data_IF_402851255747
#
_entry.id   IF_402851255747
#
_cell.length_a   1.000
_cell.length_b   1.000
_cell.length_c   1.000
_cell.angle_alpha   90.00
_cell.angle_beta   90.00
_cell.angle_gamma   90.00
#
_symmetry.space_group_name_H-M   'P 1'
#
loop_
_entity.id
_entity.type
_entity.pdbx_description
1 polymer ?
#
# COMPACT_ATOMS: atom_id res chain seq x y z
N UNK A 1 -11.97 2.84 -16.42
CA UNK A 1 -11.50 4.03 -15.82
C UNK A 1 -10.39 3.51 -14.52
N UNK A 2 -9.81 2.47 -14.24
CA UNK A 2 -8.66 2.54 -13.30
C UNK A 2 -7.35 2.78 -14.25
N UNK A 3 -7.70 1.74 -15.11
CA UNK A 3 -6.37 2.35 -16.12
C UNK A 3 -6.13 4.10 -16.76
N UNK A 4 -7.41 4.80 -16.48
CA UNK A 4 -7.06 6.42 -16.84
C UNK A 4 -6.83 6.65 -15.78
N UNK A 5 -7.16 6.76 -14.70
CA UNK A 5 -6.67 6.71 -13.01
C UNK A 5 -5.22 6.82 -13.24
N UNK A 6 -4.40 5.68 -13.38
CA UNK A 6 -3.36 5.17 -13.24
C UNK A 6 -2.63 6.20 -14.29
N UNK A 7 -3.28 6.20 -15.65
CA UNK A 7 -2.50 7.00 -16.92
C UNK A 7 -2.30 8.19 -16.23
N UNK A 8 -3.32 9.45 -15.76
CA UNK A 8 -3.17 10.20 -14.78
C UNK A 8 -1.96 10.39 -13.85
N UNK A 9 -1.45 9.21 -13.40
CA UNK A 9 -0.78 9.33 -12.30
C UNK A 9 0.29 8.81 -12.68
N UNK A 10 0.86 8.61 -14.07
CA UNK A 10 2.17 8.12 -14.39
C UNK A 10 3.28 8.89 -14.39
N UNK A 11 3.17 10.46 -14.20
CA UNK A 11 4.39 11.39 -13.71
C UNK A 11 4.54 11.01 -12.30
N UNK A 12 3.72 10.76 -11.28
CA UNK A 12 3.94 10.42 -10.17
C UNK A 12 4.34 8.75 -9.70
N UNK A 13 3.81 8.26 -10.29
CA UNK A 13 4.59 6.54 -10.84
C UNK A 13 5.88 6.43 -11.05
N UNK A 14 6.30 7.70 -12.32
CA UNK A 14 7.98 6.91 -12.58
C UNK A 14 8.59 8.31 -11.35
N UNK A 15 7.97 8.82 -10.55
CA UNK A 15 8.75 9.71 -9.17
C UNK A 15 9.11 8.16 -8.51
N UNK A 16 8.08 7.38 -8.21
CA UNK A 16 8.19 6.76 -7.18
C UNK A 16 9.02 6.05 -7.42
N UNK A 17 8.97 4.83 -9.00
CA UNK A 17 9.97 3.90 -9.41
C UNK A 17 10.62 4.21 -10.05
N UNK A 18 11.55 5.57 -9.69
CA UNK A 18 12.66 6.10 -9.93
C UNK A 18 13.37 6.60 -8.79
N UNK A 19 12.26 6.52 -7.23
CA UNK A 19 13.30 7.04 -6.52
C UNK A 19 14.49 6.65 -6.15
N UNK A 20 14.90 7.75 -5.03
CA UNK A 20 16.53 7.39 -4.72
C UNK A 20 16.71 6.29 -3.60
N UNK A 21 15.73 6.21 -2.56
CA UNK A 21 15.78 4.97 -1.63
C UNK A 21 15.44 3.66 -2.37
N UNK A 22 15.00 3.46 -3.47
CA UNK A 22 14.88 2.48 -4.82
C UNK A 22 16.04 1.86 -5.70
N UNK A 23 16.65 3.19 -5.78
CA UNK A 23 18.00 3.12 -6.51
C UNK A 23 19.61 2.54 -5.99
N UNK A 24 19.35 3.25 -5.03
CA UNK A 24 20.61 2.85 -3.75
C UNK A 24 19.94 1.63 -3.90
N UNK A 25 18.97 1.43 -3.10
CA UNK A 25 18.59 -0.70 -2.96
C UNK A 25 19.32 -1.58 -3.89
N UNK A 26 18.81 -1.27 -5.10
CA UNK A 26 19.70 -1.47 -6.67
C UNK A 26 21.06 -1.97 -5.94
N UNK A 27 21.58 -0.74 -6.37
CA UNK A 27 23.11 -0.03 -6.66
C UNK A 27 23.76 -1.40 -5.25
N UNK A 28 23.17 -1.41 -4.14
CA UNK A 28 23.68 -1.48 -3.04
C UNK A 28 24.15 -0.96 -1.70
N UNK A 29 23.90 0.41 -2.35
CA UNK A 29 24.40 1.67 -1.28
C UNK A 29 23.12 1.54 -0.48
N UNK A 30 22.39 1.39 -0.38
CA UNK A 30 21.23 1.27 1.04
C UNK A 30 21.63 0.53 2.24
N UNK A 31 21.75 1.06 3.21
CA UNK A 31 22.02 0.39 4.25
C UNK A 31 20.95 -0.62 5.16
N UNK A 32 21.09 -1.48 5.42
CA UNK A 32 20.20 -2.47 5.72
C UNK A 32 19.37 -1.62 7.36
N UNK A 33 20.09 -1.09 7.84
CA UNK A 33 19.15 -0.02 8.89
C UNK A 33 17.46 0.95 8.15
N UNK A 34 17.97 1.03 6.82
CA UNK A 34 17.10 1.45 6.00
C UNK A 34 15.76 0.56 5.95
N UNK A 35 16.00 -0.21 5.36
CA UNK A 35 15.13 -1.67 5.39
C UNK A 35 13.97 -2.11 6.54
N UNK A 36 15.14 -1.77 7.96
CA UNK A 36 14.76 -2.00 9.60
C UNK A 36 14.03 -0.79 10.01
N UNK A 37 14.04 0.47 9.46
CA UNK A 37 13.37 1.85 9.40
C UNK A 37 12.03 1.45 8.18
N UNK A 38 12.10 0.61 7.08
CA UNK A 38 10.80 0.34 6.47
C UNK A 38 9.98 -0.76 6.98
N UNK A 39 10.45 -1.56 7.57
CA UNK A 39 10.04 -2.60 8.42
C UNK A 39 8.67 -2.30 9.56
N UNK A 40 9.48 -0.98 10.15
CA UNK A 40 9.23 -0.41 11.51
C UNK A 40 7.98 0.56 11.28
N UNK A 41 8.38 1.13 10.16
CA UNK A 41 6.93 1.81 9.38
C UNK A 41 5.90 1.48 9.56
N UNK A 42 6.11 -0.22 8.55
CA UNK A 42 5.17 -1.09 7.71
C UNK A 42 4.45 -1.72 9.01
N UNK A 43 5.27 -2.13 9.90
CA UNK A 43 4.26 -2.54 11.27
C UNK A 43 3.50 -1.61 11.97
N UNK A 44 3.46 -0.20 11.74
CA UNK A 44 2.52 0.57 12.09
C UNK A 44 1.13 0.43 11.16
N UNK A 45 1.99 0.95 10.44
CA UNK A 45 1.16 1.19 8.65
C UNK A 45 -0.05 -0.28 9.10
N UNK A 46 0.60 -1.65 8.21
CA UNK A 46 -0.01 -2.34 8.28
C UNK A 46 -1.22 -2.63 9.22
N UNK A 47 -0.74 -2.55 10.75
CA UNK A 47 -1.63 -2.56 11.60
C UNK A 47 -2.56 -2.01 12.05
N UNK A 48 -2.70 -0.86 11.72
CA UNK A 48 -4.17 0.53 11.50
C UNK A 48 -4.91 -0.33 10.44
N UNK A 49 -3.98 -0.08 9.09
CA UNK A 49 -4.83 -0.58 7.94
C UNK A 49 -5.67 -1.96 8.10
N UNK A 50 -5.31 -3.06 9.09
CA UNK A 50 -6.07 -3.89 9.17
C UNK A 50 -7.45 -3.34 9.51
N UNK A 51 -7.45 -2.74 10.84
CA UNK A 51 -8.73 -2.15 11.27
C UNK A 51 -9.50 -1.39 10.20
N UNK A 52 -9.00 -0.30 9.78
CA UNK A 52 -9.42 0.31 8.57
C UNK A 52 -10.25 -0.55 7.51
N UNK A 53 -9.66 -2.22 6.80
CA UNK A 53 -10.24 -3.12 6.26
C UNK A 53 -11.45 -3.57 7.09
N UNK A 54 -10.91 -4.11 8.26
CA UNK A 54 -12.22 -4.24 8.92
C UNK A 54 -13.94 -3.63 9.11
N UNK A 55 -13.48 -2.26 9.26
CA UNK A 55 -14.54 -1.71 8.89
C UNK A 55 -15.39 -1.20 7.97
N UNK A 56 -13.97 -1.87 6.94
CA UNK A 56 -15.32 -1.33 5.50
C UNK A 56 -15.65 -2.89 5.25
N UNK A 57 -15.03 -4.01 5.61
CA UNK A 57 -15.80 -5.08 5.56
C UNK A 57 -17.20 -4.83 6.16
N UNK A 58 -17.11 -4.61 7.72
CA UNK A 58 -18.35 -4.45 8.30
C UNK A 58 -19.25 -3.61 7.83
N UNK A 59 -19.31 -2.41 6.61
CA UNK A 59 -19.95 -1.05 6.24
C UNK A 59 -20.01 -2.07 4.48
N UNK A 60 -19.66 -2.66 4.10
CA UNK A 60 -19.90 -3.83 2.39
C UNK A 60 -21.43 -3.91 2.32
N UNK A 61 -21.99 -3.82 1.23
CA UNK A 61 -23.50 -3.50 1.06
C UNK A 61 -23.73 -5.21 -0.05
N UNK A 62 -22.92 -5.43 -0.53
CA UNK A 62 -22.99 -5.87 -1.67
C UNK A 62 -21.98 -7.20 -1.53
N UNK A 63 -22.22 -8.55 -2.60
CA UNK A 63 -21.49 -9.74 -1.61
C UNK A 63 -20.06 -9.92 -2.90
N UNK A 64 -19.72 -8.67 -3.51
CA UNK A 64 -18.76 -9.03 -4.24
C UNK A 64 -17.70 -7.48 -3.53
N UNK A 65 -17.96 -6.54 -2.84
CA UNK A 65 -17.57 -5.67 -2.06
C UNK A 65 -17.69 -6.33 -0.89
N UNK A 66 -17.78 -7.23 0.07
CA UNK A 66 -17.49 -7.98 0.97
C UNK A 66 -16.32 -8.95 0.78
N UNK A 67 -16.47 -9.93 -0.58
CA UNK A 67 -15.28 -11.01 -0.65
C UNK A 67 -13.78 -10.02 -1.12
N UNK A 68 -14.30 -8.91 -1.71
CA UNK A 68 -13.32 -7.70 -2.09
C UNK A 68 -12.54 -7.60 -0.77
N UNK A 69 -13.21 -6.55 -0.01
CA UNK A 69 -12.72 -6.27 1.29
C UNK A 69 -12.07 -7.34 2.34
N UNK A 70 -12.51 -7.95 2.79
CA UNK A 70 -12.19 -9.66 3.29
C UNK A 70 -10.63 -10.37 2.23
N UNK A 71 -10.71 -10.38 1.38
CA UNK A 71 -9.33 -10.56 0.22
C UNK A 71 -8.60 -10.21 0.99
N UNK A 72 -8.26 -8.83 0.62
CA UNK A 72 -7.59 -7.29 1.09
C UNK A 72 -7.12 -7.50 2.36
N UNK A 73 -7.99 -7.45 3.31
CA UNK A 73 -7.58 -7.80 5.04
C UNK A 73 -6.84 -8.90 5.21
N UNK A 74 -7.00 -10.03 4.26
CA UNK A 74 -6.37 -11.51 4.44
C UNK A 74 -4.91 -11.02 3.89
N UNK A 75 -4.80 -10.54 3.34
CA UNK A 75 -3.46 -10.83 2.48
C UNK A 75 -2.53 -9.29 3.66
N UNK A 76 -3.32 -8.05 4.18
CA UNK A 76 -2.66 -7.54 5.36
C UNK A 76 -2.52 -7.94 6.78
N UNK A 77 -3.63 -9.53 7.00
CA UNK A 77 -3.13 -9.80 8.02
C UNK A 77 -2.20 -10.92 8.01
N UNK A 78 -1.67 -11.64 6.43
CA UNK A 78 -0.71 -12.55 6.50
C UNK A 78 0.52 -11.27 6.74
N UNK A 79 0.87 -10.37 5.68
CA UNK A 79 1.54 -9.24 6.01
C UNK A 79 2.17 -8.95 7.63
N UNK A 80 0.94 -8.33 8.40
CA UNK A 80 1.21 -8.68 9.55
C UNK A 80 1.84 -9.53 10.79
N UNK A 81 1.65 -11.15 10.26
CA UNK A 81 2.18 -11.93 10.82
C UNK A 81 3.67 -11.68 10.63
N UNK A 82 3.88 -11.87 9.41
CA UNK A 82 5.10 -11.31 9.04
C UNK A 82 6.40 -9.67 9.48
N UNK A 83 5.57 -9.09 9.79
CA UNK A 83 5.85 -7.62 10.15
C UNK A 83 6.64 -8.22 12.00
N UNK A 84 5.31 -8.78 12.81
CA UNK A 84 5.67 -9.61 13.96
C UNK A 84 6.93 -9.98 14.05
N UNK A 85 7.76 -10.54 12.91
CA UNK A 85 8.60 -11.17 13.40
C UNK A 85 9.88 -10.22 12.51
N UNK A 86 9.85 -9.94 11.83
CA UNK A 86 10.54 -9.16 10.96
C UNK A 86 10.91 -7.44 11.51
N UNK A 87 9.84 -7.06 11.71
CA UNK A 87 10.13 -5.49 12.30
C UNK A 87 10.73 -5.63 13.95
N UNK A 88 11.54 -4.59 13.66
CA UNK A 88 12.57 -4.63 15.40
C UNK A 88 11.51 -3.71 16.67
N UNK A 89 10.23 -2.65 15.81
CA UNK A 89 9.97 -1.96 16.84
C UNK A 89 10.29 -0.72 17.30
N UNK A 90 11.40 -0.68 16.80
CA UNK A 90 12.66 0.66 17.55
C UNK A 90 12.58 2.00 17.00
N UNK A 91 12.30 2.49 15.70
CA UNK A 91 12.00 3.69 15.22
C UNK A 91 10.35 3.94 15.71
N UNK A 92 10.11 4.76 15.90
CA UNK A 92 9.03 5.90 16.14
C UNK A 92 8.28 5.86 14.99
N UNK A 93 6.96 6.01 14.95
CA UNK A 93 6.19 6.46 13.88
C UNK A 93 6.68 7.74 12.92
N UNK A 94 7.20 7.85 11.96
CA UNK A 94 7.00 9.11 11.35
C UNK A 94 5.76 9.38 10.30
N UNK A 95 5.09 10.49 10.82
CA UNK A 95 3.95 11.33 10.96
C UNK A 95 3.77 11.20 9.16
N UNK A 96 4.78 11.36 8.30
CA UNK A 96 4.61 11.60 6.62
C UNK A 96 4.56 10.35 6.43
N UNK A 97 5.45 8.99 6.74
CA UNK A 97 5.44 7.91 6.67
C UNK A 97 3.80 7.47 6.49
N UNK A 98 3.43 7.81 7.82
CA UNK A 98 2.04 6.80 7.97
C UNK A 98 0.93 7.77 7.35
N UNK A 99 1.15 8.61 7.19
CA UNK A 99 -0.03 9.85 6.95
C UNK A 99 -0.71 8.67 5.46
N UNK A 100 -1.32 8.20 4.95
CA UNK A 100 -1.61 6.99 4.45
C UNK A 100 -2.56 6.26 5.16
N UNK A 101 -2.02 5.51 6.40
CA UNK A 101 -2.92 4.94 6.88
C UNK A 101 -4.15 5.92 7.74
N UNK A 102 -3.41 6.79 8.19
CA UNK A 102 -4.82 8.11 8.48
C UNK A 102 -5.36 8.28 8.04
N UNK A 103 -5.53 8.50 6.53
CA UNK A 103 -6.17 9.05 5.60
C UNK A 103 -7.30 7.70 4.92
N UNK A 104 -6.75 6.14 4.92
CA UNK A 104 -7.40 5.03 4.70
C UNK A 104 -8.41 5.21 5.69
N UNK A 105 -8.07 5.16 6.92
CA UNK A 105 -9.19 4.93 8.26
C UNK A 105 -10.02 6.47 8.11
N UNK A 106 -9.89 7.42 7.27
CA UNK A 106 -11.07 8.03 7.28
C UNK A 106 -11.88 7.74 5.90
N UNK A 107 -11.28 7.18 5.03
CA UNK A 107 -11.95 6.61 4.03
C UNK A 107 -12.35 5.30 4.74
N UNK A 108 -12.20 4.64 5.52
CA UNK A 108 -13.02 3.56 5.92
C UNK A 108 -14.42 4.03 6.84
N UNK A 109 -14.38 5.04 7.62
CA UNK A 109 -15.52 5.27 8.53
C UNK A 109 -16.68 6.13 7.37
N UNK A 110 -15.81 7.36 6.16
CA UNK A 110 -16.53 8.00 5.78
C UNK A 110 -16.54 8.06 3.67
N UNK A 111 -15.93 7.21 3.52
CA UNK A 111 -15.89 6.83 2.29
C UNK A 111 -17.23 5.72 1.68
N UNK A 112 -17.78 5.52 0.50
CA UNK A 112 -18.21 4.37 -0.16
C UNK A 112 -17.07 3.56 -0.35
N UNK A 113 -17.58 2.32 -0.93
CA UNK A 113 -17.28 0.98 -1.12
C UNK A 113 -16.24 1.64 -2.70
N UNK A 114 -16.93 2.18 -3.21
CA UNK A 114 -16.17 2.54 -4.57
C UNK A 114 -14.99 3.33 -4.53
N UNK A 115 -15.22 4.11 -3.56
CA UNK A 115 -13.58 5.15 -2.83
C UNK A 115 -12.37 4.19 -2.43
N UNK A 116 -12.87 3.14 -1.65
CA UNK A 116 -12.77 2.34 -0.21
C UNK A 116 -11.86 1.48 -1.74
N UNK A 117 -12.44 0.95 -2.40
CA UNK A 117 -11.97 -0.03 -4.00
C UNK A 117 -10.70 0.66 -5.11
N UNK A 118 -11.20 1.80 -5.08
CA UNK A 118 -9.99 2.52 -5.49
C UNK A 118 -8.96 2.87 -5.14
N UNK A 119 -9.16 3.72 -3.53
CA UNK A 119 -7.76 3.62 -2.70
C UNK A 119 -7.22 2.49 -2.28
N UNK A 120 -7.23 1.14 -2.13
CA UNK A 120 -6.98 0.17 -2.02
C UNK A 120 -6.39 -0.39 -3.48
N UNK A 121 -6.44 0.07 -4.45
CA UNK A 121 -5.92 -0.60 -5.67
C UNK A 121 -5.37 0.25 -7.10
N UNK A 122 -5.51 1.54 -6.31
CA UNK A 122 -4.76 2.47 -7.77
C UNK A 122 -3.28 2.24 -7.69
N UNK A 123 -3.04 2.22 -6.59
CA UNK A 123 -0.95 2.76 -6.37
C UNK A 123 -0.44 1.29 -6.06
N UNK A 124 -1.23 -0.43 -5.91
CA UNK A 124 -0.52 -1.08 -5.76
C UNK A 124 0.29 -1.94 -7.18
N UNK A 125 0.21 -1.21 -8.19
CA UNK A 125 1.44 -1.97 -8.86
C UNK A 125 2.64 -1.39 -8.76
N UNK A 126 2.57 0.08 -8.45
CA UNK A 126 3.90 0.96 -8.07
C UNK A 126 4.59 0.05 -6.91
N UNK A 127 3.78 -0.18 -6.13
CA UNK A 127 4.34 -0.26 -4.98
C UNK A 127 4.72 -1.99 -4.85
N UNK A 128 4.09 -3.02 -5.50
CA UNK A 128 4.49 -4.02 -5.40
C UNK A 128 5.64 -4.65 -6.54
N UNK A 129 5.86 -3.62 -7.66
CA UNK A 129 7.16 -3.61 -8.37
C UNK A 129 8.48 -3.35 -7.21
N UNK A 130 8.20 -1.93 -6.82
CA UNK A 130 9.14 -1.62 -5.66
C UNK A 130 9.37 -2.53 -4.67
N UNK A 131 8.63 -3.51 -3.69
CA UNK A 131 8.35 -4.24 -3.21
C UNK A 131 9.54 -5.48 -3.61
N UNK A 132 8.97 -6.24 -5.49
CA UNK A 132 9.67 -6.95 -5.79
C UNK A 132 11.68 -6.44 -5.64
N UNK A 133 11.98 -5.24 -6.58
CA UNK A 133 12.73 -4.50 -6.35
C UNK A 133 13.88 -4.92 -5.27
N UNK A 134 12.97 -4.08 -3.77
CA UNK A 134 13.56 -4.33 -2.62
C UNK A 134 13.74 -5.53 -2.45
N UNK A 135 12.85 -6.57 -2.62
CA UNK A 135 13.13 -8.07 -2.44
C UNK A 135 14.30 -8.49 -2.92
N UNK A 136 14.82 -8.56 -4.04
CA UNK A 136 15.83 -8.89 -5.16
C UNK A 136 17.28 -8.11 -4.68
N UNK A 137 17.07 -6.67 -3.87
CA UNK A 137 18.25 -6.28 -3.61
C UNK A 137 18.59 -6.48 -2.36
N UNK A 138 17.94 -6.60 -1.25
CA UNK A 138 18.08 -7.60 -0.04
C UNK A 138 18.11 -9.25 0.24
N UNK A 139 17.42 -9.74 -0.85
CA UNK A 139 17.90 -11.36 -0.56
C UNK A 139 19.67 -11.88 0.06
N UNK A 140 19.22 -12.44 0.80
CA UNK A 140 20.65 -13.25 1.51
C UNK A 140 20.81 -12.47 2.77
N UNK A 141 20.76 -11.22 2.54
CA UNK A 141 20.87 -10.03 3.51
C UNK A 141 19.89 -9.57 4.74
N UNK A 142 18.61 -9.91 4.68
CA UNK A 142 17.75 -9.46 5.35
C UNK A 142 16.39 -10.74 4.97
N UNK A 143 15.33 -10.37 5.70
CA UNK A 143 14.08 -11.20 5.79
C UNK A 143 13.14 -10.55 4.44
N UNK A 144 12.86 -11.03 3.54
CA UNK A 144 12.44 -10.24 2.27
C UNK A 144 10.74 -10.91 2.51
N UNK A 145 10.38 -12.25 3.02
CA UNK A 145 9.04 -12.49 3.03
C UNK A 145 7.84 -10.99 2.78
N UNK A 146 8.24 -10.51 3.76
CA UNK A 146 7.22 -9.29 3.48
C UNK A 146 7.03 -9.08 2.25
N UNK A 147 8.71 -8.65 1.55
CA UNK A 147 8.46 -7.78 0.75
C UNK A 147 8.00 -8.96 -0.86
N UNK A 148 8.32 -10.06 -0.25
CA UNK A 148 7.79 -11.35 -1.68
C UNK A 148 6.65 -11.22 -1.36
N UNK A 149 5.93 -11.12 -0.54
CA UNK A 149 3.81 -11.26 -0.20
C UNK A 149 3.49 -9.78 -1.41
N UNK A 150 3.67 -8.82 -1.11
CA UNK A 150 3.54 -7.57 -1.58
C UNK A 150 3.86 -7.61 -2.63
N UNK A 151 5.03 -8.21 -3.61
CA UNK A 151 5.53 -7.74 -5.09
C UNK A 151 4.79 -9.23 -5.56
N UNK A 152 4.12 -9.57 -5.01
CA UNK A 152 3.08 -10.40 -6.23
C UNK A 152 2.04 -10.45 -6.02
N UNK A 153 1.46 -9.33 -5.67
CA UNK A 153 -0.31 -8.61 -5.20
C UNK A 153 -0.73 -8.61 -6.98
N UNK A 154 -1.62 -9.58 -7.50
CA UNK A 154 -2.41 -9.25 -8.46
C UNK A 154 -3.71 -8.80 -8.30
N UNK A 155 -4.26 -8.02 -8.94
CA UNK A 155 -5.63 -7.10 -8.97
C UNK A 155 -6.18 -7.52 -9.92
N UNK A 156 -6.99 -7.49 -9.85
CA UNK A 156 -8.66 -8.57 -10.93
C UNK A 156 -9.16 -7.23 -11.01
N UNK A 157 -8.90 -5.80 -11.64
CA UNK A 157 -9.61 -4.36 -12.02
C UNK A 157 -10.79 -4.27 -12.63
N UNK A 158 -11.60 -6.01 -13.14
CA UNK A 158 -12.58 -5.56 -13.34
C UNK A 158 -13.65 -5.71 -12.12
N UNK A 159 -13.22 -6.66 -11.12
CA UNK A 159 -13.90 -6.71 -9.66
C UNK A 159 -13.95 -5.06 -9.10
N UNK A 160 -13.04 -4.31 -8.95
CA UNK A 160 -12.88 -3.38 -8.63
C UNK A 160 -13.51 -2.57 -9.32
N UNK A 161 -13.40 -2.33 -10.65
CA UNK A 161 -14.27 -1.15 -12.03
C UNK A 161 -16.15 -1.72 -11.29
N UNK A 162 -16.42 -3.16 -11.01
CA UNK A 162 -17.76 -3.53 -10.83
C UNK A 162 -18.47 -2.81 -10.05
N UNK A 163 -17.25 -2.83 -8.17
CA UNK A 163 -17.77 -2.39 -7.54
C UNK A 163 -18.26 -0.52 -7.36
N UNK A 164 -16.74 0.02 -8.17
CA UNK A 164 -16.99 1.26 -8.49
C UNK A 164 -18.16 1.96 -9.58
N UNK A 165 -18.64 0.94 -10.09
CA UNK A 165 -20.07 1.40 -10.94
C UNK A 165 -21.13 1.95 -10.69
N UNK A 166 -21.01 1.36 -9.04
CA UNK A 166 -22.06 1.64 -7.94
C UNK A 166 -22.02 3.04 -7.66
N UNK A 167 -21.53 3.15 -7.44
CA UNK A 167 -21.10 4.52 -6.53
C UNK A 167 -20.26 5.81 -7.41
N UNK A 168 -21.36 7.12 -7.07
CA UNK A 168 -20.66 8.46 -7.27
C UNK A 168 -19.24 8.45 -6.44
N UNK A 169 -18.37 8.76 -6.61
CA UNK A 169 -17.15 8.96 -5.88
C UNK A 169 -16.21 10.10 -6.21
N UNK A 170 -15.47 10.67 -5.66
CA UNK A 170 -14.37 11.42 -5.98
C UNK A 170 -12.93 10.54 -6.40
N UNK A 171 -13.05 9.63 -6.91
CA UNK A 171 -11.98 8.75 -7.72
C UNK A 171 -10.71 9.44 -8.20
N UNK A 172 -10.74 10.60 -8.80
CA UNK A 172 -9.49 11.25 -9.27
C UNK A 172 -8.69 11.69 -7.89
N UNK A 173 -8.98 12.35 -6.95
CA UNK A 173 -8.69 13.10 -6.28
C UNK A 173 -8.10 12.23 -5.10
N UNK A 174 -8.83 10.98 -4.90
CA UNK A 174 -8.16 10.11 -3.84
C UNK A 174 -7.63 9.11 -4.31
N UNK A 175 -6.96 8.99 -5.70
CA UNK A 175 -6.37 8.49 -6.88
C UNK A 175 -4.77 9.27 -6.31
N UNK A 176 -5.27 10.40 -6.63
CA UNK A 176 -3.54 11.38 -6.20
C UNK A 176 -3.10 11.59 -4.71
N UNK A 177 -4.46 11.73 -3.96
CA UNK A 177 -4.04 11.53 -2.30
C UNK A 177 -3.15 10.48 -1.84
N UNK A 178 -3.33 9.47 -2.86
CA UNK A 178 -2.96 8.17 -2.63
C UNK A 178 -1.50 7.96 -2.93
N UNK A 179 -1.47 8.44 -4.12
CA UNK A 179 -0.01 8.42 -4.98
C UNK A 179 0.83 9.28 -4.23
N UNK A 180 0.23 10.57 -3.89
CA UNK A 180 1.29 11.32 -3.09
C UNK A 180 1.59 11.08 -1.73
N UNK A 181 1.25 10.24 -1.17
CA UNK A 181 1.19 9.39 0.32
C UNK A 181 2.29 8.65 -0.26
N UNK A 182 2.19 7.72 -0.92
CA UNK A 182 3.17 6.85 -1.52
C UNK A 182 4.93 7.71 -1.37
N UNK A 183 4.75 8.62 -2.72
CA UNK A 183 5.41 8.86 -2.65
C UNK A 183 6.30 9.77 -1.62
N UNK A 184 5.52 10.44 -0.71
CA UNK A 184 5.48 10.89 0.59
C UNK A 184 6.60 9.92 1.82
N UNK A 185 5.71 8.70 2.17
CA UNK A 185 6.28 7.44 1.98
C UNK A 185 7.89 7.27 2.30
N UNK A 186 7.95 7.05 0.84
CA UNK A 186 9.82 6.90 0.05
C UNK A 186 10.48 8.07 0.93
N UNK A 187 9.68 9.34 0.82
CA UNK A 187 10.48 10.66 0.84
C UNK A 187 11.21 10.49 2.30
N UNK A 188 10.08 10.10 3.14
CA UNK A 188 10.55 9.97 4.48
C UNK A 188 11.52 8.89 4.77
N UNK A 189 11.93 8.28 4.26
CA UNK A 189 12.71 7.02 4.67
C UNK A 189 13.91 7.22 4.00
N UNK A 190 14.35 8.08 3.14
CA UNK A 190 15.67 8.78 2.72
C UNK A 190 16.64 9.09 4.15
#
# INVERSE_FOLDING_TARGET
MLKELRQELSNLNEKILNHPFILRAESGDLPLSKLELFYDQQWYIVNYDLRSLAIMVSRANQQDELDFFLSTLQGDYEGLKILREVAKKTYSPLPTAISYTHYLSWLANYGNSGEQAVALTVNLPVWAENCRRLANAFRGKADVRFLDLFGRVEIDDNKVETIVSRYLGRYKEISTIIQFYELQFWNSLL
#
